data_IF_882519761418
#
_entry.id   IF_882519761418
#
_cell.length_a   1.000
_cell.length_b   1.000
_cell.length_c   1.000
_cell.angle_alpha   90.00
_cell.angle_beta   90.00
_cell.angle_gamma   90.00
#
_symmetry.space_group_name_H-M   'P 1'
#
loop_
_entity.id
_entity.type
_entity.pdbx_description
1 polymer ?
#
# COMPACT_ATOMS: atom_id res chain seq x y z
N UNK A 1 -11.66 1.76 11.57
CA UNK A 1 -9.75 1.38 9.91
C UNK A 1 -9.39 -0.09 11.20
N UNK A 2 -9.25 -1.31 10.56
CA UNK A 2 -8.63 -2.57 11.17
C UNK A 2 -7.39 -2.53 11.93
N UNK A 3 -6.78 -1.48 11.45
CA UNK A 3 -5.35 -1.22 11.49
C UNK A 3 -5.30 -0.95 12.42
N UNK A 4 -6.18 -0.06 13.16
CA UNK A 4 -5.58 0.73 14.60
C UNK A 4 -4.62 0.13 15.75
N UNK A 5 -5.12 -1.28 16.01
CA UNK A 5 -4.19 -2.32 16.88
C UNK A 5 -2.96 -2.36 16.77
N UNK A 6 -2.61 -2.30 15.24
CA UNK A 6 -0.94 -1.89 15.41
C UNK A 6 -0.30 -0.41 15.28
N UNK A 7 -0.69 0.25 15.95
CA UNK A 7 -0.90 1.93 15.90
C UNK A 7 0.80 1.88 16.99
N UNK A 8 2.08 2.27 15.97
CA UNK A 8 3.09 2.48 16.73
C UNK A 8 3.85 1.10 16.73
N UNK A 9 3.80 -0.14 15.98
CA UNK A 9 4.15 -1.41 16.10
C UNK A 9 4.59 -1.48 14.94
N UNK A 10 5.76 -3.04 15.30
CA UNK A 10 6.39 -3.60 14.00
C UNK A 10 5.16 -4.99 13.83
N UNK A 11 4.61 -5.24 12.74
CA UNK A 11 3.75 -6.57 12.15
C UNK A 11 5.12 -7.50 11.89
N UNK A 12 5.35 -8.21 12.47
CA UNK A 12 5.92 -9.79 12.25
C UNK A 12 5.58 -10.34 11.49
N UNK A 13 6.09 -10.44 10.12
CA UNK A 13 5.37 -12.17 9.49
C UNK A 13 5.89 -13.02 9.86
N UNK A 14 5.01 -14.26 9.58
CA UNK A 14 5.74 -15.70 10.40
C UNK A 14 5.89 -16.30 8.78
N UNK A 15 6.42 -17.92 9.02
CA UNK A 15 6.91 -18.77 7.88
C UNK A 15 8.19 -18.07 7.02
N UNK A 16 7.27 -18.72 5.88
CA UNK A 16 8.82 -17.71 4.98
C UNK A 16 8.74 -16.54 4.36
N UNK A 17 7.77 -16.16 4.70
CA UNK A 17 7.55 -14.26 4.70
C UNK A 17 8.09 -13.45 5.38
N UNK A 18 7.97 -14.59 6.75
CA UNK A 18 9.04 -13.75 7.72
C UNK A 18 10.52 -14.04 7.61
N UNK A 19 10.75 -14.81 7.13
CA UNK A 19 12.18 -15.17 7.08
C UNK A 19 12.92 -14.41 5.07
N UNK A 20 11.68 -13.75 4.27
CA UNK A 20 11.87 -13.24 3.39
C UNK A 20 11.78 -11.77 3.72
N UNK A 21 11.15 -11.71 4.81
CA UNK A 21 10.87 -10.04 4.79
C UNK A 21 11.45 -9.89 6.46
N UNK A 22 12.64 -9.90 7.33
CA UNK A 22 12.87 -10.38 8.83
C UNK A 22 12.54 -8.86 9.25
N UNK A 23 12.15 -7.77 8.78
CA UNK A 23 11.98 -6.41 9.58
C UNK A 23 10.46 -6.45 9.76
N UNK A 24 9.77 -7.29 8.78
CA UNK A 24 8.32 -6.93 9.33
C UNK A 24 8.34 -5.70 8.23
N UNK A 25 6.64 -4.95 8.87
CA UNK A 25 6.03 -4.19 8.67
C UNK A 25 5.75 -2.75 9.96
N UNK A 26 6.45 -1.96 9.88
CA UNK A 26 6.10 -1.01 10.67
C UNK A 26 4.99 -0.39 10.46
N UNK A 27 4.01 -0.07 11.59
CA UNK A 27 2.86 0.88 11.41
C UNK A 27 3.14 2.37 11.81
N UNK A 28 2.59 3.23 11.32
CA UNK A 28 2.52 4.48 11.93
C UNK A 28 1.68 4.73 13.25
N UNK A 29 1.75 6.27 14.10
CA UNK A 29 1.39 6.32 14.89
C UNK A 29 -0.19 5.75 15.40
N UNK A 30 -0.79 6.50 13.52
CA UNK A 30 -2.46 6.22 13.30
C UNK A 30 -2.69 4.71 12.73
N UNK A 31 -1.83 3.82 12.74
CA UNK A 31 -2.10 2.47 12.61
C UNK A 31 -1.89 2.15 10.94
N UNK A 32 -1.25 3.16 10.09
CA UNK A 32 -1.30 2.66 8.56
C UNK A 32 0.02 1.90 8.28
N UNK A 33 0.13 0.81 7.55
CA UNK A 33 1.29 -0.10 7.48
C UNK A 33 2.44 0.87 6.59
N UNK A 34 3.42 1.26 7.29
CA UNK A 34 4.65 1.51 5.82
C UNK A 34 5.46 0.45 5.21
N UNK A 35 5.05 0.65 3.95
CA UNK A 35 5.22 -0.50 2.91
C UNK A 35 7.24 0.21 2.24
N UNK A 36 7.24 1.22 2.78
CA UNK A 36 8.65 2.43 1.72
C UNK A 36 9.71 1.16 1.87
N UNK A 37 10.01 0.49 2.63
CA UNK A 37 11.14 -0.46 2.83
C UNK A 37 11.00 -1.40 1.48
N UNK A 38 9.95 -1.84 1.53
CA UNK A 38 9.51 -2.98 0.11
C UNK A 38 9.20 -2.42 -1.12
N UNK A 39 8.83 -1.08 -1.40
CA UNK A 39 8.56 -0.29 -2.97
C UNK A 39 9.23 -0.06 -3.35
N UNK A 40 9.16 -1.02 -4.86
CA UNK A 40 9.81 -0.53 -6.24
C UNK A 40 9.56 0.99 -6.53
N UNK A 41 8.66 1.79 -6.47
CA UNK A 41 8.25 2.93 -7.15
C UNK A 41 7.71 3.73 -5.77
N UNK A 42 7.42 4.92 -6.17
CA UNK A 42 6.07 5.62 -5.23
C UNK A 42 6.20 7.11 -6.35
N UNK A 43 4.73 7.40 -6.11
CA UNK A 43 4.51 8.60 -7.06
C UNK A 43 3.09 8.68 -6.18
N UNK A 44 3.12 10.49 -6.26
CA UNK A 44 1.98 10.94 -6.54
C UNK A 44 1.18 11.26 -7.68
N UNK A 45 0.35 11.50 -7.85
CA UNK A 45 -1.27 11.32 -8.27
C UNK A 45 -2.42 12.15 -7.82
N UNK A 46 -2.78 13.14 -8.97
CA UNK A 46 -3.80 14.31 -8.61
C UNK A 46 -4.82 12.57 -8.77
N UNK A 47 -6.29 13.56 -8.06
CA UNK A 47 -7.27 13.17 -8.17
C UNK A 47 -7.62 11.17 -8.33
N UNK A 48 -6.91 10.77 -7.41
CA UNK A 48 -7.30 9.30 -6.98
C UNK A 48 -9.12 9.05 -6.76
N UNK A 49 -9.49 8.26 -6.80
CA UNK A 49 -10.83 7.65 -6.93
C UNK A 49 -11.13 6.68 -5.86
N UNK A 50 -9.92 6.04 -5.52
CA UNK A 50 -10.00 4.92 -4.75
C UNK A 50 -10.44 3.03 -5.16
N UNK A 51 -10.68 3.44 -6.21
CA UNK A 51 -10.83 2.45 -7.87
C UNK A 51 -9.75 1.81 -8.05
N UNK A 52 -9.05 0.63 -7.74
CA UNK A 52 -8.30 0.31 -8.23
C UNK A 52 -7.93 -0.12 -9.58
N UNK A 53 -9.08 -0.26 -10.44
CA UNK A 53 -9.12 -0.39 -11.99
C UNK A 53 -8.45 0.73 -11.90
N UNK A 54 -8.93 1.75 -12.37
CA UNK A 54 -8.73 3.11 -12.84
C UNK A 54 -7.37 3.92 -12.26
N UNK A 55 -6.87 3.63 -10.82
CA UNK A 55 -6.05 4.10 -9.98
C UNK A 55 -4.40 3.31 -10.41
N UNK A 56 -4.89 2.16 -10.54
CA UNK A 56 -3.38 1.63 -11.45
C UNK A 56 -3.30 1.64 -12.36
N UNK A 57 -4.32 1.90 -13.34
CA UNK A 57 -3.81 2.77 -14.80
C UNK A 57 -3.54 3.86 -14.49
N UNK A 58 -4.09 4.76 -14.10
CA UNK A 58 -3.31 5.89 -13.63
C UNK A 58 -1.79 5.63 -13.65
N UNK A 59 -1.15 4.82 -12.44
CA UNK A 59 -0.15 5.10 -11.39
C UNK A 59 0.48 4.14 -12.87
N UNK A 60 0.30 3.04 -13.47
CA UNK A 60 0.89 1.79 -14.60
C UNK A 60 1.72 3.70 -16.11
N UNK A 61 0.50 3.90 -16.13
CA UNK A 61 0.79 5.05 -17.37
C UNK A 61 1.69 6.27 -16.75
N UNK A 62 1.61 6.61 -15.41
CA UNK A 62 2.84 7.63 -15.12
C UNK A 62 4.27 7.00 -15.02
N UNK A 63 4.70 5.63 -14.98
CA UNK A 63 5.66 5.11 -15.45
C UNK A 63 6.01 4.60 -16.61
N UNK A 64 5.59 4.78 -18.01
CA UNK A 64 5.14 3.95 -18.66
C UNK A 64 5.20 2.36 -19.01
N UNK A 65 4.33 2.35 -18.16
CA UNK A 65 3.95 0.19 -18.00
C UNK A 65 2.65 0.20 -18.44
N UNK A 66 2.86 -1.02 -19.24
CA UNK A 66 1.78 -1.49 -20.26
C UNK A 66 0.25 -1.84 -19.13
N UNK A 67 1.43 -2.59 -18.21
CA UNK A 67 0.30 -3.29 -17.09
C UNK A 67 1.14 -3.34 -15.76
N UNK A 68 0.52 -3.47 -14.67
CA UNK A 68 0.93 -3.92 -13.15
C UNK A 68 1.95 -4.84 -13.35
N UNK A 69 3.15 -4.93 -12.99
CA UNK A 69 4.21 -5.91 -13.46
C UNK A 69 3.64 -7.07 -12.38
N UNK A 70 4.14 -8.56 -13.00
CA UNK A 70 3.43 -9.44 -12.42
C UNK A 70 4.13 -9.89 -10.89
N UNK A 71 3.50 -10.13 -10.08
CA UNK A 71 4.05 -10.60 -8.59
C UNK A 71 4.12 -9.01 -7.68
N UNK A 72 3.73 -7.90 -8.38
CA UNK A 72 2.81 -6.41 -7.52
C UNK A 72 2.00 -6.02 -7.78
N UNK A 73 1.59 -4.81 -6.33
CA UNK A 73 0.52 -4.32 -6.77
C UNK A 73 0.82 -2.94 -6.29
N UNK A 74 -0.12 -2.24 -6.98
CA UNK A 74 -0.09 -0.62 -5.79
C UNK A 74 -0.96 -0.61 -4.82
N UNK A 75 -0.53 -0.01 -3.82
CA UNK A 75 -0.86 0.51 -2.66
C UNK A 75 -1.33 1.97 -2.53
N UNK A 76 -2.44 1.91 -2.58
CA UNK A 76 -2.90 3.51 -1.84
C UNK A 76 -2.38 3.78 -0.71
N UNK A 77 -1.64 4.86 -0.51
CA UNK A 77 -1.20 5.34 0.87
C UNK A 77 -1.91 6.34 1.59
N UNK A 78 -1.44 6.30 2.68
CA UNK A 78 -3.19 6.96 3.88
C UNK A 78 -3.52 8.26 3.22
N UNK A 79 -2.60 9.16 2.45
CA UNK A 79 -2.70 10.70 2.12
C UNK A 79 -3.59 10.64 0.91
N UNK A 80 -4.26 9.89 0.15
CA UNK A 80 -4.96 9.40 -0.57
C UNK A 80 -4.73 10.27 -1.76
N UNK A 81 -3.22 10.45 -1.85
CA UNK A 81 -2.42 10.34 -3.20
C UNK A 81 -1.50 10.00 -3.56
N UNK A 82 -1.00 9.45 -2.70
CA UNK A 82 0.26 8.73 -2.82
C UNK A 82 -0.12 7.03 -3.60
N UNK A 83 1.02 6.50 -4.65
CA UNK A 83 0.72 5.15 -4.77
C UNK A 83 2.22 5.05 -4.26
N UNK A 84 2.16 3.66 -4.17
CA UNK A 84 3.38 2.89 -3.64
C UNK A 84 3.31 1.46 -4.59
N UNK A 85 4.26 1.33 -5.95
CA UNK A 85 4.50 0.13 -6.12
C UNK A 85 4.98 -1.13 -5.11
N UNK A 86 4.42 -2.44 -4.39
CA UNK A 86 4.87 -3.10 -3.36
C UNK A 86 4.42 -4.28 -3.92
N UNK A 87 5.45 -5.55 -3.24
CA UNK A 87 5.34 -6.81 -3.38
C UNK A 87 3.83 -7.28 -2.93
N UNK A 88 2.64 -7.79 -3.86
CA UNK A 88 1.63 -8.55 -3.63
C UNK A 88 1.54 -8.93 -2.50
N UNK A 89 2.36 -9.99 -2.08
CA UNK A 89 2.42 -11.14 -1.28
C UNK A 89 2.93 -10.29 -0.02
N UNK A 90 3.42 -9.55 0.41
CA UNK A 90 3.67 -8.91 2.22
C UNK A 90 2.36 -8.08 1.86
N UNK A 91 1.82 -7.17 1.11
CA UNK A 91 0.87 -6.33 1.22
C UNK A 91 -0.30 -7.12 1.13
N UNK A 92 -0.77 -8.24 1.13
CA UNK A 92 -1.62 -9.46 1.05
C UNK A 92 -1.72 -9.79 2.52
N UNK A 93 -0.48 -10.16 3.03
CA UNK A 93 -0.35 -10.87 4.60
C UNK A 93 -0.74 -9.78 5.66
N UNK A 94 -0.45 -8.42 5.26
CA UNK A 94 -0.72 -7.40 6.48
C UNK A 94 -1.98 -7.41 6.05
N UNK A 95 -3.04 -7.73 6.68
CA UNK A 95 -4.40 -6.69 6.29
C UNK A 95 -4.84 -5.84 7.03
N UNK A 96 -5.01 -4.35 6.47
CA UNK A 96 -5.21 -3.30 6.60
C UNK A 96 -6.03 -2.27 5.99
N UNK A 97 -6.37 -1.22 6.67
CA UNK A 97 -7.60 -0.17 6.21
C UNK A 97 -6.04 0.67 5.28
N UNK A 98 -6.85 0.73 3.54
CA UNK A 98 -5.42 1.58 2.91
C UNK A 98 -5.97 2.83 2.10
N UNK A 99 -5.33 3.64 1.67
CA UNK A 99 -5.81 4.77 1.36
C UNK A 99 -6.82 5.24 0.55
N UNK A 100 -7.14 3.79 -0.15
CA UNK A 100 -8.41 3.41 -1.65
C UNK A 100 -9.45 3.45 -0.67
N UNK A 101 -9.62 3.37 0.54
CA UNK A 101 -10.97 3.23 1.50
C UNK A 101 -11.51 4.49 2.14
N UNK A 102 -10.33 5.14 2.09
CA UNK A 102 -10.45 6.71 2.73
C UNK A 102 -10.88 7.37 1.79
N UNK A 103 -10.52 7.33 0.11
CA UNK A 103 -10.83 8.30 -0.85
C UNK A 103 -11.93 7.54 -1.11
N UNK A 104 -12.44 6.61 -0.95
CA UNK A 104 -14.14 6.29 -1.27
C UNK A 104 -15.17 6.16 -0.31
N UNK A 105 -14.63 6.74 1.08
CA UNK A 105 -15.42 7.52 2.33
C UNK A 105 -15.32 8.67 2.46
N UNK A 106 -14.95 9.78 1.26
CA UNK A 106 -14.43 11.13 1.00
C UNK A 106 -13.79 11.73 2.26
N UNK A 107 -12.82 11.00 2.85
CA UNK A 107 -11.65 11.06 4.10
C UNK A 107 -10.61 11.93 3.68
N UNK A 108 -10.27 11.63 2.49
CA UNK A 108 -9.08 11.98 1.46
C UNK A 108 -9.37 12.44 0.46
N UNK A 109 -8.59 13.48 -0.19
CA UNK A 109 -8.56 13.91 -1.52
C UNK A 109 -9.00 12.73 -2.81
#
# INVERSE_FOLDING_TARGET
>A
MINKKYAGEVYKLSGDLGKKYPEGVKFSKDGFPGFSPYSKAKLEIEGLIGDHYYDFKKANEVLGLKNTPAGYTWHHVEDGKTMMLVPSEIHGAVRHTGGASLINKGLRP
#
